data_IF_386933701829
#
_entry.id   IF_386933701829
#
_cell.length_a   1.000
_cell.length_b   1.000
_cell.length_c   1.000
_cell.angle_alpha   90.00
_cell.angle_beta   90.00
_cell.angle_gamma   90.00
#
_symmetry.space_group_name_H-M   'P 1'
#
loop_
_entity.id
_entity.type
_entity.pdbx_description
1 polymer ?
#
# COMPACT_ATOMS: atom_id res chain seq x y z
N UNK A 1 62.54 -3.01 40.22
CA UNK A 1 61.15 -2.59 40.45
C UNK A 1 60.46 -1.78 39.56
N UNK A 2 59.95 -2.16 38.71
CA UNK A 2 59.06 -1.95 37.13
C UNK A 2 57.56 -2.72 37.48
N UNK A 3 56.93 -1.17 37.59
CA UNK A 3 55.38 -0.67 37.76
C UNK A 3 54.21 -1.23 36.82
N UNK A 4 53.88 -2.18 36.47
CA UNK A 4 52.77 -2.18 35.40
C UNK A 4 51.66 -2.18 35.63
N UNK A 5 50.63 -1.21 35.86
CA UNK A 5 49.04 -1.01 36.20
C UNK A 5 47.88 -1.08 35.58
N UNK A 6 47.75 -1.73 34.68
CA UNK A 6 46.17 -2.33 33.98
C UNK A 6 45.49 -1.30 33.70
N UNK A 7 45.29 -1.23 32.48
CA UNK A 7 44.29 -0.73 31.99
C UNK A 7 42.85 -0.78 32.34
N UNK A 8 41.85 -0.12 32.15
CA UNK A 8 40.43 0.70 32.34
C UNK A 8 39.36 -0.25 32.00
N UNK A 9 38.39 -1.11 32.83
CA UNK A 9 36.94 -0.44 32.93
C UNK A 9 35.96 -1.57 32.08
N UNK A 10 35.16 -2.22 32.31
CA UNK A 10 34.23 -2.90 30.81
C UNK A 10 33.12 -2.11 31.44
N UNK A 11 32.71 -1.72 30.42
CA UNK A 11 31.23 -0.98 30.00
C UNK A 11 30.26 -1.63 29.29
N UNK A 12 29.29 -2.65 29.66
CA UNK A 12 28.04 -2.98 29.14
C UNK A 12 27.55 -2.59 27.93
N UNK A 13 27.39 -3.95 27.19
CA UNK A 13 25.84 -3.86 26.44
C UNK A 13 25.08 -3.70 26.78
N UNK A 14 24.43 -2.66 26.19
CA UNK A 14 22.72 -2.27 26.76
C UNK A 14 22.07 -2.32 25.64
N UNK A 15 20.94 -3.10 25.67
CA UNK A 15 19.82 -3.74 24.71
C UNK A 15 18.80 -2.33 24.76
N UNK A 16 18.32 -2.31 23.88
CA UNK A 16 16.57 -1.59 23.65
C UNK A 16 16.55 -1.97 21.68
N UNK A 17 16.20 -2.61 21.42
CA UNK A 17 14.48 -2.56 22.21
C UNK A 17 13.28 -2.02 21.36
N UNK A 18 13.09 -2.26 19.76
CA UNK A 18 11.74 -1.47 19.07
C UNK A 18 11.96 -3.21 18.20
N UNK A 19 10.47 -3.58 18.91
CA UNK A 19 9.58 -4.75 18.84
C UNK A 19 9.29 -4.72 17.33
N UNK A 20 8.63 -5.56 16.52
CA UNK A 20 7.53 -6.23 15.77
C UNK A 20 7.93 -4.89 14.27
N UNK A 21 7.86 -6.00 13.21
CA UNK A 21 6.88 -6.53 12.45
C UNK A 21 7.63 -8.16 12.16
N UNK A 22 7.34 -9.00 12.25
CA UNK A 22 7.53 -9.87 11.26
C UNK A 22 6.65 -9.56 10.06
N UNK A 23 7.46 -9.59 8.96
CA UNK A 23 7.04 -9.45 7.44
C UNK A 23 7.04 -11.25 7.26
N UNK A 24 6.40 -11.84 7.54
CA UNK A 24 6.29 -13.12 6.90
C UNK A 24 4.88 -12.93 5.69
N UNK A 25 5.00 -13.83 4.41
CA UNK A 25 4.77 -13.57 3.36
C UNK A 25 4.99 -12.85 2.14
N UNK A 26 5.63 -12.55 0.91
CA UNK A 26 5.10 -13.80 0.62
C UNK A 26 6.02 -13.77 -1.20
N UNK A 27 6.86 -14.83 -1.78
CA UNK A 27 7.60 -15.16 -2.87
C UNK A 27 6.27 -14.48 -4.42
N UNK A 28 7.04 -14.21 -4.96
CA UNK A 28 6.30 -13.38 -6.02
C UNK A 28 5.57 -12.40 -6.29
N UNK A 29 6.38 -10.71 -5.60
CA UNK A 29 5.52 -9.87 -5.66
C UNK A 29 5.66 -9.18 -7.06
N UNK A 30 5.28 -9.59 -8.09
CA UNK A 30 4.56 -8.61 -9.54
C UNK A 30 4.01 -7.36 -8.76
N UNK A 31 4.46 -6.19 -8.33
CA UNK A 31 4.14 -4.89 -7.30
C UNK A 31 3.07 -4.31 -8.22
N UNK A 32 2.15 -4.95 -8.72
CA UNK A 32 0.87 -4.22 -9.95
C UNK A 32 0.40 -2.76 -8.66
N UNK A 33 0.50 -1.48 -9.54
CA UNK A 33 0.07 -0.22 -8.90
C UNK A 33 -1.25 -0.53 -8.93
N UNK A 34 -1.59 0.11 -7.27
CA UNK A 34 -3.45 -0.62 -6.57
C UNK A 34 -3.70 0.68 -5.85
N UNK A 35 -4.71 1.05 -5.81
CA UNK A 35 -5.52 2.02 -5.35
C UNK A 35 -6.83 1.67 -4.89
N UNK A 36 -7.19 1.79 -3.40
CA UNK A 36 -8.55 1.68 -3.64
C UNK A 36 -9.60 2.80 -3.75
N UNK A 37 -10.52 2.65 -4.23
CA UNK A 37 -11.99 3.43 -4.60
C UNK A 37 -12.92 3.95 -3.37
N UNK A 38 -12.91 4.77 -2.64
CA UNK A 38 -13.92 5.66 -2.07
C UNK A 38 -15.21 5.95 -1.99
N UNK A 39 -15.57 5.35 -3.48
CA UNK A 39 -16.80 5.86 -3.80
C UNK A 39 -17.05 7.16 -3.75
N UNK A 40 -16.47 8.55 -3.94
CA UNK A 40 -16.41 9.59 -4.14
C UNK A 40 -16.56 9.76 -5.16
N UNK A 41 -17.29 11.14 -5.54
CA UNK A 41 -16.81 11.49 -6.75
C UNK A 41 -15.43 12.09 -7.11
N UNK A 42 -15.03 12.80 -5.99
CA UNK A 42 -13.49 13.60 -6.40
C UNK A 42 -12.82 12.09 -6.57
N UNK A 43 -12.32 11.12 -5.79
CA UNK A 43 -11.75 9.99 -6.05
C UNK A 43 -12.09 9.37 -7.57
N UNK A 44 -13.66 9.37 -8.20
CA UNK A 44 -13.93 8.69 -9.57
C UNK A 44 -12.86 9.46 -10.47
N UNK A 45 -13.21 10.77 -10.03
CA UNK A 45 -12.51 11.72 -11.65
C UNK A 45 -10.45 11.45 -10.92
N UNK A 46 -10.07 11.24 -9.79
CA UNK A 46 -8.43 11.11 -10.13
C UNK A 46 -8.23 9.54 -10.69
N UNK A 47 -9.06 8.41 -10.01
CA UNK A 47 -9.36 7.26 -11.20
C UNK A 47 -9.73 7.56 -12.53
N UNK A 48 -10.30 8.14 -13.31
CA UNK A 48 -10.67 8.22 -14.65
C UNK A 48 -9.52 8.82 -14.97
N UNK A 49 -8.46 10.17 -14.30
CA UNK A 49 -7.49 10.59 -14.94
C UNK A 49 -6.25 8.80 -14.94
N UNK A 50 -6.42 8.40 -14.09
CA UNK A 50 -4.98 7.37 -13.87
C UNK A 50 -5.25 6.52 -15.30
N UNK A 51 -6.91 6.18 -15.22
CA UNK A 51 -7.45 5.30 -16.48
C UNK A 51 -6.84 5.97 -18.14
N UNK A 52 -6.59 6.85 -18.12
CA UNK A 52 -6.44 8.16 -18.95
C UNK A 52 -4.73 7.84 -19.56
N UNK A 53 -4.36 7.26 -18.17
CA UNK A 53 -2.45 7.15 -18.27
C UNK A 53 -2.10 8.51 -17.91
N UNK A 54 -2.51 8.85 -17.26
CA UNK A 54 -1.97 9.86 -15.89
C UNK A 54 -1.47 9.54 -15.09
N UNK A 55 -0.77 9.96 -14.00
CA UNK A 55 -0.39 9.86 -12.78
C UNK A 55 -1.57 9.22 -11.67
N UNK A 56 -1.57 8.63 -10.75
CA UNK A 56 -3.01 8.98 -9.84
C UNK A 56 -2.84 9.55 -8.82
N UNK A 57 -3.52 10.55 -8.47
CA UNK A 57 -3.27 11.57 -7.90
C UNK A 57 -4.54 11.11 -6.47
N UNK A 58 -4.17 10.85 -5.53
CA UNK A 58 -5.31 10.64 -4.32
C UNK A 58 -6.15 11.95 -3.40
N UNK A 59 -6.86 12.19 -4.04
CA UNK A 59 -7.86 13.14 -3.32
C UNK A 59 -7.67 13.47 -1.78
N UNK A 60 -7.03 15.07 -1.49
CA UNK A 60 -7.41 14.81 -0.49
C UNK A 60 -8.50 15.28 0.28
N UNK A 61 -9.07 15.53 -0.44
CA UNK A 61 -11.04 15.54 0.27
C UNK A 61 -12.07 14.90 -0.71
N UNK A 62 -12.63 14.22 -0.35
CA UNK A 62 -13.62 13.05 -0.48
C UNK A 62 -15.11 13.15 0.06
N UNK A 63 -16.00 13.45 -1.31
CA UNK A 63 -17.26 13.48 -1.06
C UNK A 63 -18.03 12.06 -0.59
N UNK A 64 -18.90 12.41 -0.11
CA UNK A 64 -19.46 10.75 0.57
C UNK A 64 -20.69 11.02 -0.61
N UNK A 65 -20.88 10.55 -1.95
CA UNK A 65 -21.66 10.29 -2.56
C UNK A 65 -21.69 9.52 -3.12
N UNK A 66 -21.19 8.40 -2.57
CA UNK A 66 -21.54 6.77 -2.88
C UNK A 66 -21.58 6.40 -4.25
N UNK A 67 -20.71 6.94 -5.46
CA UNK A 67 -20.88 6.97 -6.73
C UNK A 67 -20.11 5.41 -6.78
N UNK A 68 -20.85 4.65 -8.17
CA UNK A 68 -20.10 3.42 -8.92
C UNK A 68 -19.12 4.00 -9.51
N UNK A 69 -18.26 3.36 -9.95
CA UNK A 69 -16.84 3.81 -11.05
C UNK A 69 -16.65 2.27 -12.23
N UNK A 70 -17.13 2.79 -13.44
CA UNK A 70 -16.22 1.93 -14.14
C UNK A 70 -15.29 1.89 -14.30
N UNK A 71 -14.72 0.36 -13.57
CA UNK A 71 -13.42 0.61 -14.28
C UNK A 71 -12.80 -0.81 -15.83
N UNK A 72 -13.28 -1.10 -16.12
CA UNK A 72 -13.69 -1.50 -17.80
C UNK A 72 -15.08 -1.85 -17.95
N UNK A 73 -15.02 -2.52 -19.80
CA UNK A 73 -16.50 -2.71 -20.07
C UNK A 73 -17.04 -3.82 -19.06
N UNK A 74 -15.85 -4.84 -18.55
CA UNK A 74 -17.32 -5.87 -17.53
C UNK A 74 -17.41 -5.26 -16.25
N UNK A 75 -16.53 -4.49 -15.52
CA UNK A 75 -16.83 -4.46 -13.97
C UNK A 75 -16.73 -3.17 -13.40
N UNK A 76 -17.52 -2.79 -12.75
CA UNK A 76 -17.63 -1.41 -11.74
C UNK A 76 -17.28 -1.75 -10.64
N UNK A 77 -17.01 -0.69 -9.91
CA UNK A 77 -16.27 -1.05 -8.64
C UNK A 77 -17.13 0.32 -7.96
N UNK A 78 -17.14 -0.53 -6.36
CA UNK A 78 -17.75 0.67 -5.21
C UNK A 78 -17.06 1.02 -4.10
N UNK A 79 -17.46 1.61 -3.08
CA UNK A 79 -17.15 2.08 -2.28
C UNK A 79 -16.41 1.13 -1.53
N UNK A 80 -15.20 1.00 -1.51
CA UNK A 80 -14.30 0.25 -0.63
C UNK A 80 -13.32 -0.67 -1.56
N UNK A 81 -13.70 -1.11 -2.77
CA UNK A 81 -12.89 -1.86 -3.79
C UNK A 81 -12.27 -1.29 -4.39
N UNK A 82 -10.78 -2.16 -4.24
CA UNK A 82 -9.47 -2.02 -5.07
C UNK A 82 -8.94 -2.36 -6.31
N UNK A 83 -8.63 -0.97 -7.07
CA UNK A 83 -8.08 -1.20 -8.51
C UNK A 83 -6.99 -1.55 -8.50
N UNK A 84 -6.59 -2.39 -9.48
CA UNK A 84 -4.81 -2.58 -9.58
C UNK A 84 -5.11 -2.50 -11.18
N UNK A 85 -3.65 -1.87 -11.68
CA UNK A 85 -3.08 -1.70 -12.91
C UNK A 85 -2.28 -3.07 -13.76
N UNK A 86 -2.44 -4.22 -14.18
CA UNK A 86 -2.11 -5.09 -15.07
C UNK A 86 -0.40 -4.68 -15.65
N UNK A 87 0.38 -5.72 -16.38
CA UNK A 87 1.24 -5.04 -16.86
C UNK A 87 1.08 -4.48 -18.38
N UNK A 88 -0.03 -5.11 -18.53
CA UNK A 88 -0.79 -4.74 -19.89
C UNK A 88 -1.47 -3.14 -19.87
N UNK A 89 -1.29 -2.32 -18.88
CA UNK A 89 -2.11 -1.33 -18.63
C UNK A 89 -3.37 -1.26 -18.70
N UNK A 90 -4.10 -2.58 -17.80
CA UNK A 90 -5.65 -2.42 -18.01
C UNK A 90 -6.01 -2.55 -16.35
N UNK A 91 -7.40 -2.23 -15.94
CA UNK A 91 -7.64 -2.16 -14.88
C UNK A 91 -8.40 -3.44 -14.46
N UNK A 92 -8.34 -3.48 -13.09
CA UNK A 92 -9.22 -4.47 -12.75
C UNK A 92 -9.43 -4.93 -11.06
N UNK A 93 -10.11 -5.20 -10.64
CA UNK A 93 -11.15 -4.96 -9.25
C UNK A 93 -10.37 -6.45 -9.05
N UNK A 94 -9.45 -6.19 -7.81
CA UNK A 94 -9.58 -7.26 -6.73
C UNK A 94 -10.59 -7.57 -6.20
N UNK A 95 -11.23 -8.55 -6.20
CA UNK A 95 -12.12 -9.12 -5.44
C UNK A 95 -10.90 -10.37 -4.39
N UNK A 96 -11.44 -9.58 -3.14
CA UNK A 96 -11.18 -10.17 -1.99
C UNK A 96 -12.02 -11.30 -2.18
N UNK A 97 -11.59 -12.60 -2.26
CA UNK A 97 -12.12 -13.64 -2.33
C UNK A 97 -12.45 -14.04 -0.89
N UNK A 98 -13.76 -13.32 -0.69
CA UNK A 98 -14.26 -13.74 0.75
C UNK A 98 -14.94 -15.57 0.81
N UNK A 99 -13.80 -15.69 1.28
CA UNK A 99 -13.64 -17.10 1.82
C UNK A 99 -14.86 -17.55 3.08
N UNK A 100 -15.59 -18.07 2.76
CA UNK A 100 -16.93 -17.94 3.46
C UNK A 100 -17.18 -19.16 4.05
#
# INVERSE_FOLDING_TARGET
MRFSRTMAVPSMLAAAGLAASVGVASADDSFYEQHRFSGSSTSAEAFQKWFDGEEFVEPSVETRDLTELKVNEFETAEAGDVIYKDDQGRFWIIQEAVIK
#
